data_IF_301312181869
#
_entry.id   IF_301312181869
#
_cell.length_a   1.000
_cell.length_b   1.000
_cell.length_c   1.000
_cell.angle_alpha   90.00
_cell.angle_beta   90.00
_cell.angle_gamma   90.00
#
_symmetry.space_group_name_H-M   'P 1'
#
loop_
_entity.id
_entity.type
_entity.pdbx_description
1 polymer ?
#
# COMPACT_ATOMS: atom_id res chain seq x y z
N UNK A 1 11.67 -14.34 -10.06
CA UNK A 1 11.00 -14.64 -8.52
C UNK A 1 10.83 -13.28 -8.29
N UNK A 2 9.33 -13.05 -7.05
CA UNK A 2 9.11 -12.34 -6.61
C UNK A 2 10.45 -11.33 -5.63
N UNK A 3 9.95 -9.88 -5.29
CA UNK A 3 11.03 -9.01 -5.09
C UNK A 3 11.36 -9.03 -3.17
N UNK A 4 10.65 -10.21 -2.42
CA UNK A 4 10.87 -10.58 -1.31
C UNK A 4 11.62 -12.07 -1.29
N UNK A 5 11.79 -12.80 -2.28
CA UNK A 5 12.55 -14.04 -2.63
C UNK A 5 14.45 -13.36 -2.73
N UNK A 6 14.13 -12.10 -3.44
CA UNK A 6 15.32 -11.37 -3.87
C UNK A 6 16.17 -10.57 -2.56
N UNK A 7 15.15 -10.36 -1.92
CA UNK A 7 15.52 -9.48 -0.59
C UNK A 7 15.84 -10.65 0.46
N UNK A 8 14.91 -11.37 0.36
CA UNK A 8 15.77 -12.84 1.28
C UNK A 8 17.22 -13.18 0.92
N UNK A 9 16.99 -13.63 -0.54
CA UNK A 9 18.27 -14.06 -0.51
C UNK A 9 19.48 -13.12 -0.19
N UNK A 10 19.56 -12.03 -0.45
CA UNK A 10 20.21 -10.69 -0.58
C UNK A 10 20.65 -10.64 1.04
N UNK A 11 19.71 -10.79 2.05
CA UNK A 11 19.99 -10.91 3.63
C UNK A 11 20.51 -11.86 3.97
N UNK A 12 20.86 -13.00 3.49
CA UNK A 12 21.49 -14.44 3.51
C UNK A 12 22.61 -14.08 3.23
N UNK A 13 22.86 -13.55 1.62
CA UNK A 13 24.20 -13.63 0.98
C UNK A 13 25.30 -12.38 1.97
N UNK A 14 24.69 -11.03 2.54
CA UNK A 14 25.18 -10.32 3.04
C UNK A 14 25.32 -10.96 4.36
N UNK A 15 24.75 -12.06 5.07
CA UNK A 15 25.11 -12.37 6.35
C UNK A 15 24.34 -11.56 7.60
N UNK A 16 23.60 -10.89 7.34
CA UNK A 16 22.15 -10.23 7.86
C UNK A 16 21.14 -11.07 8.22
N UNK A 17 20.97 -12.43 7.70
CA UNK A 17 20.60 -13.55 7.82
C UNK A 17 21.09 -14.86 7.85
N UNK A 18 20.65 -15.32 8.94
CA UNK A 18 21.53 -16.96 9.25
C UNK A 18 21.26 -17.94 7.85
N UNK A 19 21.77 -18.81 7.26
CA UNK A 19 21.57 -20.04 6.12
C UNK A 19 20.43 -20.54 6.87
N UNK A 20 19.05 -19.96 6.11
CA UNK A 20 18.12 -20.99 6.38
C UNK A 20 17.81 -22.33 5.60
N UNK A 21 17.10 -23.31 5.87
CA UNK A 21 16.46 -23.98 5.05
C UNK A 21 15.43 -23.60 4.11
N UNK A 22 15.31 -24.53 3.17
CA UNK A 22 14.63 -24.33 1.63
C UNK A 22 12.91 -24.02 2.71
N UNK A 23 12.24 -24.69 3.35
CA UNK A 23 11.15 -24.78 4.24
C UNK A 23 10.77 -23.40 4.58
N UNK A 24 12.07 -23.14 5.78
CA UNK A 24 11.91 -21.14 6.31
C UNK A 24 11.96 -20.48 5.54
N UNK A 25 13.09 -20.46 3.98
CA UNK A 25 13.29 -19.72 3.11
C UNK A 25 11.61 -19.19 2.54
N UNK A 26 10.87 -20.55 2.06
CA UNK A 26 9.53 -20.58 1.50
C UNK A 26 8.76 -20.56 2.53
N UNK A 27 8.96 -20.10 3.97
CA UNK A 27 7.85 -19.86 4.99
C UNK A 27 7.97 -17.82 5.29
N UNK A 28 9.14 -17.10 4.95
CA UNK A 28 9.06 -15.96 4.98
C UNK A 28 9.01 -15.93 3.69
N UNK A 29 9.58 -16.24 2.96
CA UNK A 29 8.60 -15.52 1.44
C UNK A 29 7.36 -15.36 1.33
N UNK A 30 6.49 -16.03 1.60
CA UNK A 30 5.19 -16.11 1.68
C UNK A 30 4.11 -15.69 2.86
N UNK A 31 5.08 -14.97 3.88
CA UNK A 31 4.28 -14.12 5.20
C UNK A 31 3.08 -13.05 4.74
N UNK A 32 3.40 -12.37 3.21
CA UNK A 32 2.64 -11.34 3.26
C UNK A 32 0.94 -12.31 2.77
N UNK A 33 0.74 -13.41 2.37
CA UNK A 33 -0.37 -14.30 2.68
C UNK A 33 -0.75 -14.30 4.04
N UNK A 34 -0.06 -14.20 5.37
CA UNK A 34 -0.18 -14.57 6.74
C UNK A 34 -0.55 -13.38 7.68
N UNK A 35 -0.64 -12.42 6.78
CA UNK A 35 -0.56 -11.21 7.66
C UNK A 35 -2.25 -10.73 7.83
N UNK A 36 -2.42 -10.39 9.11
CA UNK A 36 -3.64 -9.51 9.49
C UNK A 36 -4.16 -8.07 9.20
N UNK A 37 -4.81 -7.95 9.00
CA UNK A 37 -5.43 -6.30 9.15
C UNK A 37 -5.42 -5.95 10.27
N UNK A 38 -5.05 -4.80 10.67
CA UNK A 38 -5.25 -3.87 11.92
C UNK A 38 -6.50 -3.74 12.26
N UNK A 39 -7.16 -3.50 13.63
CA UNK A 39 -8.27 -3.94 14.11
C UNK A 39 -9.00 -2.76 13.68
N UNK A 40 -8.67 -1.31 13.43
CA UNK A 40 -9.79 -0.05 12.92
C UNK A 40 -9.74 -0.94 11.74
N UNK A 41 -9.00 -1.05 11.15
CA UNK A 41 -8.62 -1.28 9.44
C UNK A 41 -10.08 -1.41 8.73
N UNK A 42 -11.06 -2.35 9.24
CA UNK A 42 -11.95 -3.16 8.70
C UNK A 42 -12.96 -2.17 8.90
N UNK A 43 -13.32 -1.15 9.94
CA UNK A 43 -14.96 -0.62 10.00
C UNK A 43 -14.24 0.44 9.01
N UNK A 44 -13.12 1.11 9.12
CA UNK A 44 -12.44 2.48 8.38
C UNK A 44 -12.95 2.25 6.71
N UNK A 45 -12.62 1.25 6.31
CA UNK A 45 -13.07 0.60 4.72
C UNK A 45 -14.36 0.38 4.62
N UNK A 46 -15.18 -0.08 5.70
CA UNK A 46 -16.62 -0.61 5.29
C UNK A 46 -17.02 1.00 5.36
N UNK A 47 -16.66 2.08 6.33
CA UNK A 47 -17.41 3.35 5.86
C UNK A 47 -16.91 4.60 4.61
N UNK A 48 -15.41 3.92 4.49
CA UNK A 48 -15.22 4.74 3.12
C UNK A 48 -15.27 4.07 1.75
N UNK A 49 -15.98 2.66 1.98
CA UNK A 49 -16.26 1.51 0.27
C UNK A 49 -17.82 2.56 0.12
N UNK A 50 -18.46 3.21 1.22
CA UNK A 50 -19.74 3.46 0.95
C UNK A 50 -19.88 4.48 -0.03
N UNK A 51 -19.30 5.65 0.24
CA UNK A 51 -18.33 6.79 -0.36
C UNK A 51 -17.48 6.62 -1.59
N UNK A 52 -16.68 6.01 -1.33
CA UNK A 52 -15.40 5.91 -2.46
C UNK A 52 -15.29 4.89 -3.20
N UNK A 53 -14.91 5.07 -4.50
CA UNK A 53 -13.56 4.01 -5.18
C UNK A 53 -12.53 3.50 -4.01
N UNK A 54 -12.18 2.40 -3.53
CA UNK A 54 -10.96 1.94 -2.74
C UNK A 54 -10.76 0.98 -3.44
N UNK A 55 -8.86 1.02 -3.97
CA UNK A 55 -7.83 0.41 -4.73
C UNK A 55 -6.69 -0.12 -3.95
N UNK A 56 -5.90 -0.67 -3.59
CA UNK A 56 -5.23 -1.69 -3.42
C UNK A 56 -3.55 -1.66 -4.68
N UNK A 57 -2.81 -0.46 -4.10
CA UNK A 57 -1.47 -0.33 -5.30
C UNK A 57 -0.07 -1.27 -4.18
N UNK A 58 0.54 -2.23 -4.35
CA UNK A 58 1.32 -2.67 -3.92
C UNK A 58 2.79 -3.01 -4.68
N UNK A 59 3.78 -3.40 -3.69
CA UNK A 59 5.00 -3.61 -4.64
C UNK A 59 4.69 -4.99 -4.34
N UNK A 60 4.11 -5.71 -3.48
CA UNK A 60 3.74 -7.33 -3.78
C UNK A 60 3.41 -7.48 -4.80
N UNK A 61 3.14 -9.01 -5.43
CA UNK A 61 2.75 -9.94 -6.43
C UNK A 61 1.50 -9.75 -6.62
N UNK A 62 0.86 -9.69 -7.82
CA UNK A 62 -0.76 -10.08 -8.06
C UNK A 62 -1.06 -11.41 -6.82
N UNK A 63 -0.13 -12.76 -7.26
CA UNK A 63 -1.20 -13.61 -6.38
C UNK A 63 -1.04 -13.54 -5.22
N UNK A 64 0.21 -12.85 -4.85
CA UNK A 64 0.37 -12.46 -3.44
C UNK A 64 -0.71 -11.40 -2.57
N UNK A 65 -1.24 -10.26 -3.62
CA UNK A 65 -2.38 -9.68 -3.14
C UNK A 65 -3.37 -10.47 -3.25
N UNK A 66 -3.90 -11.37 -3.78
CA UNK A 66 -4.93 -11.79 -4.30
C UNK A 66 -5.40 -12.72 -3.10
N UNK A 67 -4.16 -13.85 -2.73
CA UNK A 67 -4.05 -14.33 -1.37
C UNK A 67 -4.25 -13.57 -0.06
N UNK A 68 -3.55 -12.44 -0.09
CA UNK A 68 -3.90 -11.39 1.23
C UNK A 68 -5.08 -10.86 1.40
N UNK A 69 -5.63 -10.61 -0.12
CA UNK A 69 -6.99 -9.99 0.06
C UNK A 69 -7.98 -11.02 0.35
N UNK A 70 -7.87 -12.39 0.47
CA UNK A 70 -8.80 -13.32 0.65
C UNK A 70 -8.43 -13.38 1.99
N UNK A 71 -7.38 -13.59 3.03
CA UNK A 71 -6.96 -14.22 4.24
C UNK A 71 -7.36 -13.37 4.82
N UNK A 72 -7.21 -11.83 4.79
CA UNK A 72 -7.03 -10.43 5.46
C UNK A 72 -8.29 -9.78 5.53
N UNK A 73 -9.49 -10.68 4.45
CA UNK A 73 -10.89 -10.48 4.31
C UNK A 73 -10.78 -8.94 4.02
N UNK A 74 -9.86 -8.41 3.10
CA UNK A 74 -9.89 -7.14 2.67
C UNK A 74 -10.43 -6.97 1.37
N UNK A 75 -11.80 -6.39 1.34
CA UNK A 75 -12.69 -6.00 0.31
C UNK A 75 -12.49 -4.79 -0.67
N UNK A 76 -11.80 -4.91 -1.56
CA UNK A 76 -11.00 -3.89 -2.40
C UNK A 76 -12.21 -3.81 -3.68
N UNK A 77 -12.33 -2.54 -4.52
CA UNK A 77 -13.00 -2.57 -5.59
C UNK A 77 -11.92 -2.74 -7.12
N UNK A 78 -10.68 -2.61 -6.94
CA UNK A 78 -9.36 -2.71 -7.54
C UNK A 78 -8.61 -3.28 -6.55
N UNK A 79 -7.12 -4.00 -7.35
CA UNK A 79 -6.08 -4.33 -6.36
C UNK A 79 -4.72 -4.62 -8.02
N UNK A 80 -3.89 -3.74 -7.87
CA UNK A 80 -2.74 -3.37 -8.25
C UNK A 80 -1.66 -3.97 -7.70
N UNK A 81 -0.72 -4.11 -8.29
CA UNK A 81 0.81 -4.92 -8.54
C UNK A 81 1.75 -3.83 -8.93
N UNK A 82 2.33 -3.08 -8.73
CA UNK A 82 3.34 -2.11 -8.85
C UNK A 82 4.34 -2.66 -10.14
N UNK A 83 4.76 -4.17 -10.11
CA UNK A 83 4.78 -4.63 -11.38
C UNK A 83 4.27 -4.78 -12.65
N UNK A 84 2.77 -4.51 -12.55
CA UNK A 84 2.75 -3.81 -13.87
C UNK A 84 2.93 -2.61 -14.37
N UNK A 85 3.42 -1.61 -13.49
CA UNK A 85 4.11 -0.90 -13.71
C UNK A 85 5.90 -1.12 -14.59
N UNK A 86 6.34 -2.69 -14.02
CA UNK A 86 7.38 -2.73 -14.53
C UNK A 86 8.51 -1.68 -13.23
N UNK A 87 8.35 -1.45 -12.55
CA UNK A 87 8.81 -0.66 -11.36
C UNK A 87 8.05 -1.00 -9.74
N UNK A 88 8.73 -0.93 -8.76
CA UNK A 88 8.65 -0.18 -7.21
C UNK A 88 7.83 1.08 -7.12
N UNK A 89 7.08 0.97 -6.08
CA UNK A 89 7.35 2.17 -5.16
C UNK A 89 8.54 2.65 -4.02
N UNK A 90 9.10 4.13 -4.70
CA UNK A 90 8.58 5.29 -5.02
C UNK A 90 8.92 5.42 -5.80
N UNK A 91 8.59 4.88 -6.92
CA UNK A 91 8.98 5.06 -8.57
C UNK A 91 7.96 5.51 -8.45
N UNK A 92 7.69 6.93 -9.52
CA UNK A 92 6.59 7.42 -10.11
C UNK A 92 5.72 7.29 -10.73
N UNK A 93 6.08 6.33 -11.78
CA UNK A 93 5.46 5.24 -12.86
C UNK A 93 4.50 4.56 -12.12
N UNK A 94 4.45 3.83 -11.05
CA UNK A 94 3.58 3.36 -9.98
C UNK A 94 2.06 3.74 -9.64
N UNK A 95 2.12 5.29 -9.40
CA UNK A 95 1.28 6.04 -9.66
C UNK A 95 0.55 6.54 -10.69
N UNK A 96 1.90 6.80 -11.39
CA UNK A 96 0.90 7.32 -13.06
C UNK A 96 -0.12 5.73 -13.44
N UNK A 97 0.64 4.54 -13.74
CA UNK A 97 0.23 3.80 -14.16
C UNK A 97 -1.30 3.52 -13.70
N UNK A 98 -1.35 3.76 -12.76
CA UNK A 98 -2.96 3.25 -11.76
C UNK A 98 -3.46 4.52 -11.52
N UNK A 99 -3.46 5.61 -11.84
CA UNK A 99 -4.18 6.93 -12.31
C UNK A 99 -4.44 6.18 -13.68
N UNK A 100 -3.87 6.05 -15.11
CA UNK A 100 -4.10 5.84 -16.07
C UNK A 100 -5.11 4.13 -16.51
N UNK A 101 -4.27 3.71 -16.11
CA UNK A 101 -5.75 2.20 -15.62
C UNK A 101 -6.58 2.24 -15.15
N UNK A 102 -7.19 3.53 -14.40
CA UNK A 102 -8.33 3.28 -13.81
C UNK A 102 -9.13 4.74 -13.94
N UNK A 103 -8.38 5.73 -15.14
CA UNK A 103 -8.99 6.88 -15.65
C UNK A 103 -9.10 8.26 -14.47
N UNK A 104 -7.95 7.57 -13.35
CA UNK A 104 -8.29 8.58 -12.49
C UNK A 104 -8.04 10.23 -12.55
N UNK A 105 -8.65 11.43 -11.77
CA UNK A 105 -8.31 12.73 -11.98
C UNK A 105 -6.88 12.60 -10.71
N UNK A 106 -5.48 13.21 -10.83
CA UNK A 106 -4.82 13.15 -9.52
C UNK A 106 -5.26 14.02 -8.29
N UNK A 107 -5.82 14.99 -8.79
CA UNK A 107 -6.30 16.17 -7.46
C UNK A 107 -7.54 15.70 -7.00
N UNK A 108 -8.32 14.90 -7.51
CA UNK A 108 -9.26 13.94 -6.91
C UNK A 108 -9.06 12.53 -5.96
N UNK A 109 -7.21 12.25 -6.82
CA UNK A 109 -7.22 10.70 -5.93
C UNK A 109 -6.50 11.25 -4.75
N UNK A 110 -6.58 10.40 -3.67
CA UNK A 110 -6.26 10.62 -2.64
C UNK A 110 -5.24 8.75 -2.29
N UNK A 111 -3.83 9.33 -1.86
CA UNK A 111 -3.01 8.05 -1.53
C UNK A 111 -3.04 8.03 -0.15
N UNK A 112 -3.50 7.02 0.57
CA UNK A 112 -3.24 6.83 1.91
C UNK A 112 -2.21 5.24 2.60
N UNK A 113 -1.59 6.41 3.22
CA UNK A 113 -0.27 4.81 3.46
C UNK A 113 0.25 5.13 4.83
N UNK A 114 0.94 4.64 5.86
CA UNK A 114 1.51 4.35 6.79
C UNK A 114 3.12 4.81 6.43
N UNK A 115 3.78 4.75 5.57
CA UNK A 115 5.03 5.39 4.89
C UNK A 115 4.57 6.04 4.34
N UNK A 116 5.41 7.55 5.13
CA UNK A 116 5.78 8.72 4.07
C UNK A 116 6.44 9.01 3.16
N UNK A 117 7.39 8.23 2.74
CA UNK A 117 8.22 8.12 1.47
C UNK A 117 7.33 7.55 0.25
N UNK A 118 5.85 6.84 0.39
CA UNK A 118 5.39 6.52 -0.29
C UNK A 118 4.16 7.87 -0.80
N UNK A 119 3.95 8.55 0.51
CA UNK A 119 2.86 9.93 0.25
C UNK A 119 3.93 11.05 -0.48
N UNK A 120 5.06 11.33 -0.64
CA UNK A 120 5.76 11.77 -1.11
C UNK A 120 5.96 11.89 -2.27
N UNK A 121 6.27 10.72 -2.83
CA UNK A 121 6.25 10.73 -4.01
C UNK A 121 4.63 10.18 -4.85
N UNK A 122 3.82 10.08 -4.41
CA UNK A 122 2.33 10.24 -4.51
C UNK A 122 2.23 11.98 -4.87
N UNK A 123 2.34 12.71 -3.52
CA UNK A 123 1.82 13.94 -3.75
C UNK A 123 3.18 14.90 -5.31
N UNK A 124 4.30 14.70 -5.36
CA UNK A 124 4.80 14.33 -6.47
C UNK A 124 4.08 14.69 -7.98
N UNK A 125 2.69 13.68 -8.31
CA UNK A 125 1.84 13.45 -9.17
C UNK A 125 1.00 14.52 -8.71
N UNK A 126 0.37 15.31 -7.82
CA UNK A 126 -0.05 15.92 -7.40
C UNK A 126 -1.49 15.37 -6.59
N UNK A 127 -1.68 14.34 -6.32
CA UNK A 127 -2.34 13.68 -5.31
C UNK A 127 -2.29 13.77 -3.83
N UNK A 128 -3.51 13.74 -3.55
CA UNK A 128 -4.00 13.93 -2.37
C UNK A 128 -3.01 13.12 -1.63
N UNK A 129 -2.80 13.44 0.36
CA UNK A 129 -2.48 12.19 0.73
C UNK A 129 -2.43 12.37 2.02
N UNK A 130 -2.52 10.96 2.70
CA UNK A 130 -3.35 10.91 4.39
C UNK A 130 -2.09 9.87 4.99
N UNK A 131 -1.75 10.15 6.04
CA UNK A 131 -0.99 9.75 6.52
C UNK A 131 -1.71 8.80 7.76
N UNK A 132 -1.39 7.28 7.62
CA UNK A 132 -2.14 6.63 8.76
C UNK A 132 -0.69 6.03 9.87
N UNK A 133 -0.54 6.55 11.14
CA UNK A 133 0.41 5.90 11.94
C UNK A 133 0.34 4.88 12.07
N UNK A 134 0.94 3.71 12.08
CA UNK A 134 1.36 2.68 12.36
C UNK A 134 2.90 1.93 13.38
N UNK A 135 3.07 1.08 13.87
CA UNK A 135 4.09 0.96 14.14
C UNK A 135 5.34 0.27 13.38
N UNK A 136 6.05 0.56 13.75
CA UNK A 136 7.47 0.24 12.79
C UNK A 136 7.75 1.18 11.40
N UNK A 137 6.76 2.13 10.87
CA UNK A 137 6.49 2.41 9.77
C UNK A 137 7.58 3.89 9.58
N UNK A 138 7.84 4.27 10.34
CA UNK A 138 8.57 5.62 10.05
C UNK A 138 7.54 6.55 10.61
N UNK A 139 8.05 8.03 11.27
CA UNK A 139 7.30 9.05 10.89
C UNK A 139 7.12 10.26 10.34
N UNK A 140 6.38 10.73 10.08
CA UNK A 140 6.36 11.90 9.10
C UNK A 140 7.63 12.87 9.48
N UNK A 141 8.52 13.43 8.48
CA UNK A 141 9.15 14.51 8.92
C UNK A 141 8.30 15.95 8.88
N UNK A 142 9.16 17.01 9.62
CA UNK A 142 8.65 18.22 9.84
C UNK A 142 8.14 19.09 8.60
N UNK A 143 8.83 18.73 7.07
CA UNK A 143 8.00 19.09 6.54
C UNK A 143 7.35 18.42 5.28
N UNK A 144 7.02 17.13 6.08
CA UNK A 144 5.61 16.44 5.29
C UNK A 144 4.10 16.87 5.54
N UNK A 145 3.58 17.17 4.67
CA UNK A 145 2.30 17.65 4.62
C UNK A 145 1.51 17.01 4.39
N UNK A 146 0.69 16.76 4.91
CA UNK A 146 -0.48 15.43 4.36
C UNK A 146 -2.23 15.68 4.76
N UNK A 147 -2.76 15.17 3.96
CA UNK A 147 -4.50 15.74 3.87
C UNK A 147 -5.19 15.28 5.09
N UNK A 148 -4.55 14.24 5.38
CA UNK A 148 -5.01 13.51 6.43
C UNK A 148 -4.53 12.85 7.20
N UNK A 149 -4.69 12.73 8.98
CA UNK A 149 -3.38 12.40 10.38
C UNK A 149 -4.05 10.83 10.17
N UNK A 150 -5.19 10.28 10.33
CA UNK A 150 -5.63 9.12 10.84
C UNK A 150 -7.35 8.68 9.89
N UNK A 151 -7.48 8.04 10.58
CA UNK A 151 -8.84 6.60 9.62
C UNK A 151 -10.06 7.69 9.64
N UNK A 152 -10.15 8.27 10.77
CA UNK A 152 -11.48 9.15 11.30
C UNK A 152 -11.76 10.60 11.11
N UNK A 153 -10.34 11.06 10.92
CA UNK A 153 -9.93 12.10 10.00
C UNK A 153 -10.36 12.19 8.84
N UNK A 154 -9.50 11.01 8.31
CA UNK A 154 -10.04 10.63 6.60
C UNK A 154 -11.34 10.66 6.12
N UNK A 155 -11.89 9.94 7.47
CA UNK A 155 -13.50 9.80 6.74
C UNK A 155 -13.86 11.11 6.91
N UNK A 156 -13.81 11.77 7.61
CA UNK A 156 -14.55 12.96 7.70
C UNK A 156 -13.98 14.25 6.83
N UNK A 157 -13.48 14.48 6.31
CA UNK A 157 -12.71 15.03 4.91
C UNK A 157 -13.34 14.49 3.87
N UNK A 158 -13.70 13.22 3.38
CA UNK A 158 -13.96 13.08 2.38
C UNK A 158 -15.23 12.90 2.18
N UNK A 159 -15.73 14.19 1.49
CA UNK A 159 -16.83 14.98 0.92
C UNK A 159 -17.18 13.86 0.13
N UNK A 160 -18.20 13.57 -0.71
CA UNK A 160 -19.02 13.13 -1.55
C UNK A 160 -18.44 13.10 -3.19
N UNK A 161 -17.77 12.08 -3.66
CA UNK A 161 -17.14 12.77 -5.14
C UNK A 161 -16.03 12.60 -5.06
N UNK A 162 -15.03 12.05 -4.00
CA UNK A 162 -13.61 12.17 -3.99
C UNK A 162 -13.44 10.86 -4.93
N UNK A 163 -12.37 10.22 -5.67
CA UNK A 163 -11.77 8.94 -5.95
C UNK A 163 -11.10 8.33 -5.12
N UNK A 164 -11.57 7.71 -3.93
CA UNK A 164 -10.32 7.08 -3.16
C UNK A 164 -9.11 5.84 -3.76
N UNK A 165 -8.41 5.94 -2.87
CA UNK A 165 -7.03 5.40 -3.59
C UNK A 165 -6.62 4.53 -2.65
N UNK A 166 -6.67 3.29 -2.37
CA UNK A 166 -6.24 3.12 -0.99
C UNK A 166 -5.63 1.42 -0.65
N UNK A 167 -4.47 1.26 -1.01
CA UNK A 167 -3.02 0.98 -0.14
C UNK A 167 -1.84 1.24 -1.11
#
# INVERSE_FOLDING_TARGET
>A
MSLRRNALQMLIDTGDLPLLTNAERNDLATIIGKLRTWPDSPAARTALSAKVRIVAVSNADLAELVTLSKNAELRWHAVISAKLSHAYKPHECVYQAALEMLQLDPARTMVVAAHPWDLRAAALKSMLTAHITRPHTGGPSPEDHFTATDLADLNDQLAPGVDGVTI
#
